data_IF_708818035046
#
_entry.id   IF_708818035046
#
_cell.length_a   1.000
_cell.length_b   1.000
_cell.length_c   1.000
_cell.angle_alpha   90.00
_cell.angle_beta   90.00
_cell.angle_gamma   90.00
#
_symmetry.space_group_name_H-M   'P 1'
#
loop_
_entity.id
_entity.type
_entity.pdbx_description
1 polymer ?
#
# COMPACT_ATOMS: atom_id res chain seq x y z
N UNK A 1 -4.71 55.36 -22.15
CA UNK A 1 -3.94 54.38 -20.63
C UNK A 1 -4.38 53.53 -21.01
N UNK A 2 -3.61 52.42 -20.53
CA UNK A 2 -4.35 50.46 -20.03
C UNK A 2 -4.86 50.77 -18.84
N UNK A 3 -6.06 49.95 -18.61
CA UNK A 3 -6.49 49.17 -17.49
C UNK A 3 -5.61 48.92 -16.38
N UNK A 4 -5.78 48.90 -15.76
CA UNK A 4 -5.26 48.62 -14.54
C UNK A 4 -5.43 46.36 -13.90
N UNK A 5 -4.30 45.85 -14.17
CA UNK A 5 -4.30 44.67 -14.28
C UNK A 5 -4.33 44.15 -12.68
N UNK A 6 -4.59 43.02 -12.25
CA UNK A 6 -4.89 42.52 -10.66
C UNK A 6 -3.76 41.85 -10.14
N UNK A 7 -3.07 42.26 -8.82
CA UNK A 7 -2.17 41.70 -8.27
C UNK A 7 -2.80 40.14 -8.05
N UNK A 8 -1.53 39.61 -7.93
CA UNK A 8 -2.00 37.79 -8.43
C UNK A 8 -0.94 38.05 -6.82
N UNK A 9 -2.16 37.67 -5.67
CA UNK A 9 -1.64 36.80 -4.91
C UNK A 9 -1.32 35.44 -4.32
N UNK A 10 -0.04 35.25 -5.21
CA UNK A 10 0.62 33.55 -5.08
C UNK A 10 1.47 34.08 -3.74
N UNK A 11 1.10 34.04 -2.81
CA UNK A 11 1.83 33.60 -1.16
C UNK A 11 2.25 32.16 -1.44
N UNK A 12 2.90 32.36 -1.77
CA UNK A 12 4.07 30.83 -1.81
C UNK A 12 4.39 31.23 -0.10
N UNK A 13 3.84 29.90 0.45
CA UNK A 13 4.54 30.07 2.31
C UNK A 13 6.01 29.70 1.48
N UNK A 14 7.04 30.07 1.71
CA UNK A 14 8.16 29.98 1.81
C UNK A 14 8.27 28.99 3.27
N UNK A 15 9.10 28.17 3.00
CA UNK A 15 9.28 26.81 3.72
C UNK A 15 10.17 27.48 5.36
N UNK A 16 9.31 27.52 6.61
CA UNK A 16 9.90 27.50 7.45
C UNK A 16 9.22 26.18 8.53
N UNK A 17 10.52 25.03 8.94
CA UNK A 17 9.86 24.37 9.88
C UNK A 17 8.60 23.79 9.90
N UNK A 18 7.90 22.56 9.22
CA UNK A 18 7.06 21.72 9.45
C UNK A 18 7.04 21.10 10.27
N UNK A 19 7.95 20.84 11.71
CA UNK A 19 7.59 20.08 13.00
C UNK A 19 6.43 20.42 13.54
N UNK A 20 6.04 18.62 12.74
CA UNK A 20 4.57 18.67 13.92
C UNK A 20 3.15 19.49 13.50
N UNK A 21 3.39 19.80 12.21
CA UNK A 21 1.84 20.52 11.88
C UNK A 21 0.99 20.14 11.60
N UNK A 22 -0.11 20.52 11.83
CA UNK A 22 -1.37 19.86 11.28
C UNK A 22 -2.11 20.54 9.89
N UNK A 23 -2.02 19.46 9.22
CA UNK A 23 -2.66 20.21 7.62
C UNK A 23 -3.87 20.11 7.80
N UNK A 24 -4.84 20.83 8.16
CA UNK A 24 -6.00 20.86 7.79
C UNK A 24 -7.01 21.93 6.56
N UNK A 25 -5.53 22.10 5.69
CA UNK A 25 -5.93 22.25 4.10
C UNK A 25 -5.28 21.55 3.09
N UNK A 26 -5.58 22.07 2.03
CA UNK A 26 -4.93 21.46 0.88
C UNK A 26 -3.57 22.00 0.62
N UNK A 27 -2.30 21.19 1.01
CA UNK A 27 -0.69 21.52 0.94
C UNK A 27 -0.49 21.29 -0.16
N UNK A 28 0.35 21.68 -0.80
CA UNK A 28 1.40 21.18 -2.29
C UNK A 28 2.42 21.33 -1.91
N UNK A 29 3.36 20.34 -2.14
CA UNK A 29 4.75 20.01 -2.36
C UNK A 29 5.15 20.18 -3.52
N UNK A 30 6.71 20.34 -3.83
CA UNK A 30 6.86 20.05 -5.15
C UNK A 30 8.34 19.96 -4.85
N UNK A 31 9.10 20.42 -6.64
CA UNK A 31 10.31 19.60 -6.19
C UNK A 31 11.53 20.02 -5.40
N UNK A 32 11.79 20.13 -4.57
CA UNK A 32 13.00 20.36 -3.32
C UNK A 32 11.97 20.72 -2.20
N UNK A 33 10.97 20.95 -2.04
CA UNK A 33 9.93 21.04 -0.76
C UNK A 33 10.43 19.28 0.18
N UNK A 34 10.15 19.85 1.85
CA UNK A 34 10.06 18.48 2.24
C UNK A 34 8.63 18.79 3.31
N UNK A 35 8.07 17.80 4.12
CA UNK A 35 7.68 18.13 5.23
C UNK A 35 7.69 16.95 6.24
N UNK A 36 7.60 16.95 8.12
CA UNK A 36 8.04 16.15 8.29
C UNK A 36 7.38 15.95 9.78
N UNK A 37 6.78 14.61 10.16
CA UNK A 37 5.82 14.45 11.32
C UNK A 37 5.00 15.25 11.63
N UNK A 38 4.21 15.45 10.55
CA UNK A 38 2.98 16.26 10.37
C UNK A 38 1.77 15.23 10.31
N UNK A 39 0.83 16.09 10.70
CA UNK A 39 -0.82 15.35 10.88
C UNK A 39 -1.45 16.01 9.73
N UNK A 40 -2.21 14.93 8.68
CA UNK A 40 -3.27 15.43 8.01
C UNK A 40 -4.48 15.12 8.54
N UNK A 41 -5.73 15.71 8.94
CA UNK A 41 -6.34 15.76 9.22
C UNK A 41 -7.63 15.71 8.52
N UNK A 42 -9.04 15.33 8.78
CA UNK A 42 -10.15 15.49 8.09
C UNK A 42 -10.76 16.63 7.25
N UNK A 43 -10.05 17.52 6.99
CA UNK A 43 -10.51 18.63 6.13
C UNK A 43 -9.15 18.88 5.65
N UNK A 44 -7.79 18.38 6.00
CA UNK A 44 -6.71 18.10 5.49
C UNK A 44 -6.51 17.68 3.96
N UNK A 45 -5.54 18.07 3.31
CA UNK A 45 -4.59 16.99 1.79
C UNK A 45 -3.39 17.51 1.51
N UNK A 46 -2.75 16.80 2.03
CA UNK A 46 -1.01 17.01 1.65
C UNK A 46 -1.09 16.27 0.32
N UNK A 47 -0.57 16.92 -0.79
CA UNK A 47 -0.13 16.62 -2.31
C UNK A 47 1.46 16.70 -2.25
N UNK A 48 2.34 15.66 -2.54
CA UNK A 48 2.95 15.67 -2.94
C UNK A 48 3.59 15.36 -4.58
N UNK A 49 4.00 16.31 -5.39
CA UNK A 49 4.20 16.59 -6.57
C UNK A 49 5.79 16.41 -6.55
N UNK A 50 6.05 15.75 -7.87
CA UNK A 50 7.60 15.99 -8.86
C UNK A 50 8.53 16.06 -7.65
N UNK A 51 9.25 15.15 -7.01
CA UNK A 51 10.69 15.34 -6.38
C UNK A 51 10.10 15.51 -4.74
N UNK A 52 9.15 16.20 -4.62
CA UNK A 52 8.77 16.59 -3.34
C UNK A 52 8.75 15.13 -2.39
N UNK A 53 9.13 15.34 -1.05
CA UNK A 53 9.50 14.51 0.16
C UNK A 53 8.60 14.82 0.88
N UNK A 54 8.41 13.45 1.78
CA UNK A 54 7.47 13.44 3.25
C UNK A 54 8.14 12.46 3.84
N UNK A 55 8.56 12.78 5.49
CA UNK A 55 8.64 11.57 6.52
C UNK A 55 7.75 11.73 7.83
N UNK A 56 7.35 10.34 8.05
CA UNK A 56 6.35 10.21 9.46
C UNK A 56 5.44 11.10 9.49
N UNK A 57 4.61 11.44 8.41
CA UNK A 57 3.24 11.62 8.24
C UNK A 57 2.02 10.89 8.86
N UNK A 58 1.40 11.57 9.92
CA UNK A 58 -0.16 10.69 10.52
C UNK A 58 -1.31 11.07 9.49
N UNK A 59 -1.77 9.99 8.70
CA UNK A 59 -3.11 10.71 8.25
C UNK A 59 -4.44 9.70 8.66
N UNK A 60 -5.17 11.01 9.76
CA UNK A 60 -6.06 10.65 10.50
C UNK A 60 -6.84 10.57 9.81
N UNK A 61 -8.45 9.93 10.47
CA UNK A 61 -9.38 9.98 9.96
C UNK A 61 -10.21 10.71 8.96
N UNK A 62 -10.26 10.91 7.51
CA UNK A 62 -10.67 11.90 6.62
C UNK A 62 -9.58 12.61 5.87
N UNK A 63 -8.09 12.66 6.41
CA UNK A 63 -6.86 12.74 5.60
C UNK A 63 -6.61 12.61 4.64
N UNK A 64 -6.27 13.06 3.89
CA UNK A 64 -6.18 12.68 2.29
C UNK A 64 -4.72 13.29 2.19
N UNK A 65 -3.78 11.81 1.74
CA UNK A 65 -2.05 12.20 1.11
C UNK A 65 -2.25 11.50 -0.30
N UNK A 66 -1.39 12.36 -0.76
CA UNK A 66 -1.21 12.08 -2.48
C UNK A 66 0.35 12.48 -2.75
N UNK A 67 0.86 10.86 -2.94
CA UNK A 67 2.17 10.80 -3.31
C UNK A 67 2.15 10.70 -4.99
N UNK A 68 2.13 11.98 -5.67
CA UNK A 68 2.18 11.59 -7.40
C UNK A 68 3.47 11.45 -8.07
N UNK A 69 3.64 11.22 -9.08
CA UNK A 69 5.12 10.73 -9.70
C UNK A 69 5.97 11.17 -9.58
N UNK A 70 7.70 10.29 -8.99
CA UNK A 70 8.52 10.84 -8.47
C UNK A 70 8.43 11.61 -7.51
N UNK A 71 7.43 11.63 -6.76
CA UNK A 71 7.07 12.12 -5.08
C UNK A 71 7.98 10.63 -4.36
N UNK A 72 8.07 11.01 -3.07
CA UNK A 72 8.94 10.03 -2.32
C UNK A 72 7.88 10.11 -1.32
N UNK A 73 7.59 9.58 -0.33
CA UNK A 73 6.58 9.22 0.76
C UNK A 73 7.60 7.87 2.50
N UNK A 74 8.08 8.88 3.34
CA UNK A 74 8.65 7.71 4.20
C UNK A 74 8.01 7.80 5.43
N UNK A 75 7.91 6.52 5.76
CA UNK A 75 7.12 6.25 7.48
C UNK A 75 5.77 6.55 7.49
N UNK A 76 5.34 6.59 6.76
CA UNK A 76 3.70 7.56 6.96
C UNK A 76 2.74 6.14 7.91
N UNK A 77 2.05 6.97 8.63
CA UNK A 77 0.82 5.99 9.14
C UNK A 77 -0.52 6.54 8.84
N UNK A 78 -0.77 5.57 8.04
CA UNK A 78 -2.34 5.81 8.35
C UNK A 78 -3.59 5.45 9.13
N UNK A 79 -4.25 6.05 9.75
CA UNK A 79 -5.05 6.06 10.54
C UNK A 79 -6.40 5.30 10.23
N UNK A 80 -7.45 4.52 10.99
CA UNK A 80 -8.79 4.36 10.32
C UNK A 80 -9.58 5.42 9.96
N UNK A 81 -9.68 5.37 8.78
CA UNK A 81 -10.59 6.68 7.90
C UNK A 81 -9.60 7.73 7.14
N UNK A 82 -8.64 7.21 7.60
CA UNK A 82 -7.69 8.06 6.69
C UNK A 82 -6.50 6.99 5.35
N UNK A 83 -6.44 7.77 4.39
CA UNK A 83 -6.21 7.34 2.79
C UNK A 83 -5.27 8.18 2.21
N UNK A 84 -4.05 7.27 2.11
CA UNK A 84 -3.11 7.37 0.94
C UNK A 84 -3.13 7.02 -0.52
N UNK A 85 -2.93 8.06 -1.69
CA UNK A 85 -2.83 7.11 -2.72
C UNK A 85 -1.22 7.70 -3.20
N UNK A 86 -0.81 6.60 -3.71
CA UNK A 86 0.67 6.20 -4.46
C UNK A 86 0.60 6.21 -6.10
N UNK A 87 1.05 7.56 -6.28
CA UNK A 87 1.66 7.18 -7.68
C UNK A 87 2.90 6.99 -8.21
N UNK A 88 3.48 7.73 -6.78
CA UNK A 88 5.15 7.54 -6.50
C UNK A 88 5.65 6.65 -5.99
N UNK A 89 6.60 6.73 -4.96
CA UNK A 89 7.01 5.89 -4.24
C UNK A 89 6.77 6.06 -2.78
N UNK A 90 6.54 4.95 -1.96
CA UNK A 90 6.00 4.99 -0.23
C UNK A 90 7.04 4.19 -0.11
N UNK A 91 7.61 4.44 1.05
CA UNK A 91 8.55 3.39 2.31
C UNK A 91 7.77 3.65 3.21
N UNK A 92 8.21 1.91 4.14
CA UNK A 92 7.44 1.79 5.38
C UNK A 92 6.40 1.98 5.93
N UNK A 93 5.25 2.54 4.87
CA UNK A 93 3.94 2.66 5.37
C UNK A 93 3.37 1.34 6.58
N UNK A 94 3.28 2.13 7.73
CA UNK A 94 1.79 1.56 8.33
C UNK A 94 0.32 1.74 8.15
N UNK A 95 -0.29 0.78 8.35
CA UNK A 95 -1.71 1.40 7.71
C UNK A 95 -2.78 0.31 8.55
N UNK A 96 -3.79 1.36 9.09
CA UNK A 96 -4.94 0.34 9.62
C UNK A 96 -5.99 1.23 9.26
N UNK A 97 -6.01 2.16 7.92
CA UNK A 97 -6.88 3.09 7.16
C UNK A 97 -6.55 2.23 5.70
N UNK A 98 -6.63 3.30 4.94
CA UNK A 98 -6.22 2.74 3.21
C UNK A 98 -5.10 3.07 2.56
N UNK A 99 -4.53 2.28 1.99
CA UNK A 99 -3.24 2.85 0.71
C UNK A 99 -3.81 2.38 -0.30
N UNK A 100 -4.31 3.24 -1.36
CA UNK A 100 -4.17 2.82 -2.88
C UNK A 100 -2.98 3.04 -3.85
N UNK A 101 -2.14 2.03 -4.87
CA UNK A 101 -0.57 1.97 -5.34
C UNK A 101 -1.21 1.85 -6.85
N UNK A 102 -0.90 2.65 -7.69
CA UNK A 102 -0.47 2.60 -8.80
C UNK A 102 0.73 2.50 -9.20
N UNK A 103 1.60 2.72 -8.64
CA UNK A 103 3.20 3.59 -8.55
C UNK A 103 3.41 2.00 -7.34
N UNK A 104 4.88 2.50 -6.88
CA UNK A 104 5.64 1.56 -5.55
C UNK A 104 5.66 2.21 -4.30
N UNK A 105 5.40 0.78 -3.87
CA UNK A 105 5.40 0.77 -2.16
C UNK A 105 6.62 -0.71 -1.74
N UNK A 106 6.90 0.15 -1.01
CA UNK A 106 8.14 -1.01 0.00
C UNK A 106 8.00 -1.48 1.35
N UNK A 107 7.92 -2.57 2.12
CA UNK A 107 7.77 -2.29 3.78
C UNK A 107 6.42 -1.82 4.24
N UNK A 108 5.68 -2.12 3.48
CA UNK A 108 4.06 -1.62 4.09
C UNK A 108 3.92 -2.73 5.29
N UNK A 109 3.30 -2.11 6.24
CA UNK A 109 2.47 -3.13 7.37
C UNK A 109 1.03 -2.53 7.67
N UNK A 110 0.56 -3.50 7.28
CA UNK A 110 -1.08 -3.26 7.73
C UNK A 110 -1.24 -3.77 8.72
N UNK A 111 -1.91 -3.15 9.83
CA UNK A 111 -2.15 -3.46 10.76
C UNK A 111 -3.93 -3.44 10.55
N UNK A 112 -4.64 -4.12 10.51
CA UNK A 112 -5.96 -3.90 10.10
C UNK A 112 -6.61 -3.12 9.10
N UNK A 113 -6.25 -2.09 8.14
CA UNK A 113 -6.12 -1.75 6.95
C UNK A 113 -6.62 -2.38 5.81
N UNK A 114 -6.38 -1.52 5.05
CA UNK A 114 -6.37 -2.65 3.44
C UNK A 114 -5.34 -1.93 2.63
N UNK A 115 -4.80 -2.77 1.71
CA UNK A 115 -4.30 -2.22 0.68
C UNK A 115 -4.27 -2.76 -0.63
N UNK A 116 -4.83 -2.03 -1.62
CA UNK A 116 -5.34 -2.00 -3.03
C UNK A 116 -3.51 -1.69 -4.22
N UNK A 117 -3.45 -2.78 -4.77
CA UNK A 117 -2.45 -2.71 -5.88
C UNK A 117 -3.03 -3.05 -7.61
N UNK A 118 -3.06 -1.98 -7.71
CA UNK A 118 -3.68 -2.12 -9.19
C UNK A 118 -2.75 -1.31 -10.56
N UNK A 119 -3.97 -1.86 -11.71
CA UNK A 119 -2.75 -1.50 -12.65
C UNK A 119 -1.52 -1.74 -12.55
N UNK A 120 -0.21 -1.05 -12.87
CA UNK A 120 1.23 -1.29 -13.00
C UNK A 120 1.92 -0.92 -11.77
N UNK A 121 0.85 -1.10 -10.39
CA UNK A 121 1.17 -0.51 -8.88
C UNK A 121 1.40 -2.16 -8.82
N UNK A 122 3.11 -1.72 -7.83
CA UNK A 122 3.79 -2.88 -7.03
C UNK A 122 4.01 -2.87 -5.63
N UNK A 123 4.00 -3.22 -4.64
CA UNK A 123 3.56 -3.87 -3.84
C UNK A 123 5.09 -4.60 -3.08
N UNK A 124 6.06 -4.24 -2.37
CA UNK A 124 7.10 -5.47 -2.39
C UNK A 124 7.32 -4.95 -0.75
N UNK A 125 7.81 -6.30 0.02
CA UNK A 125 7.84 -6.67 0.89
C UNK A 125 6.66 -6.28 2.07
N UNK A 126 5.41 -6.42 1.86
CA UNK A 126 4.09 -6.09 2.45
C UNK A 126 4.17 -7.19 3.83
N UNK A 127 3.98 -6.77 4.90
CA UNK A 127 3.43 -7.38 6.09
C UNK A 127 1.95 -7.32 6.45
N UNK A 128 1.08 -8.47 6.19
CA UNK A 128 -0.28 -8.78 6.80
C UNK A 128 -0.71 -9.26 8.14
N UNK A 129 -1.00 -8.26 9.05
CA UNK A 129 -1.14 -8.70 10.25
C UNK A 129 -2.40 -8.17 10.67
N UNK A 130 -3.05 -8.69 12.11
CA UNK A 130 -4.22 -8.34 12.67
C UNK A 130 -5.37 -7.65 11.58
N UNK A 131 -5.80 -8.89 11.02
CA UNK A 131 -6.73 -8.87 10.00
C UNK A 131 -6.25 -7.80 8.94
N UNK A 132 -5.39 -7.38 8.75
CA UNK A 132 -5.01 -6.40 7.30
C UNK A 132 -5.53 -6.94 6.02
N UNK A 133 -5.30 -6.52 5.28
CA UNK A 133 -6.20 -7.06 4.10
C UNK A 133 -5.28 -6.20 3.12
N UNK A 134 -4.67 -7.03 1.81
CA UNK A 134 -3.70 -7.07 0.29
C UNK A 134 -5.05 -7.14 -0.42
N UNK A 135 -5.41 -6.31 -1.50
CA UNK A 135 -6.03 -6.73 -2.92
C UNK A 135 -5.22 -6.02 -4.18
N UNK A 136 -5.02 -7.73 -4.60
CA UNK A 136 -3.97 -7.13 -5.66
C UNK A 136 -4.70 -7.97 -7.27
N UNK A 137 -4.61 -6.80 -7.89
CA UNK A 137 -4.72 -6.62 -9.33
C UNK A 137 -3.80 -6.41 -10.43
N UNK A 138 -2.59 -5.58 -9.40
CA UNK A 138 -1.55 -5.14 -9.94
C UNK A 138 -0.11 -6.63 -9.36
N UNK A 139 0.41 -6.15 -8.89
CA UNK A 139 1.73 -7.04 -8.55
C UNK A 139 2.34 -6.87 -7.33
N UNK A 140 2.21 -7.29 -6.71
CA UNK A 140 2.37 -8.07 -4.79
C UNK A 140 3.81 -8.74 -4.97
N UNK A 141 5.01 -8.61 -3.86
CA UNK A 141 6.43 -9.52 -3.75
C UNK A 141 6.41 -9.61 -2.89
N UNK A 142 7.05 -10.79 -2.64
CA UNK A 142 7.44 -11.24 -0.72
C UNK A 142 6.65 -10.71 0.58
N UNK A 143 5.51 -11.14 -0.18
CA UNK A 143 3.94 -10.75 0.83
C UNK A 143 4.05 -12.10 1.85
N UNK A 144 4.28 -11.47 3.46
CA UNK A 144 4.30 -12.18 4.38
C UNK A 144 2.39 -11.78 4.70
N UNK A 145 1.83 -12.93 4.96
CA UNK A 145 0.63 -13.41 5.61
C UNK A 145 0.71 -13.96 7.18
N UNK A 146 0.61 -12.70 8.37
CA UNK A 146 0.35 -13.49 9.31
C UNK A 146 -0.86 -13.81 9.71
N UNK A 147 -1.53 -13.19 10.69
CA UNK A 147 -3.09 -13.04 10.89
C UNK A 147 -4.14 -11.75 9.78
N UNK A 148 -3.62 -12.25 8.81
CA UNK A 148 -4.41 -11.13 7.55
C UNK A 148 -4.50 -11.92 6.13
N UNK A 149 -5.21 -11.17 5.10
CA UNK A 149 -5.40 -11.82 3.89
C UNK A 149 -5.36 -11.25 3.06
N UNK A 150 -4.52 -11.77 1.82
CA UNK A 150 -4.23 -11.29 0.81
C UNK A 150 -5.17 -11.97 -0.62
N UNK A 151 -5.68 -10.65 -1.44
CA UNK A 151 -7.02 -11.30 -2.19
C UNK A 151 -6.42 -10.76 -4.02
N UNK A 152 -5.63 -12.14 -4.45
CA UNK A 152 -5.65 -12.16 -5.53
C UNK A 152 -6.17 -12.16 -6.91
N UNK A 153 -6.52 -10.93 -7.23
CA UNK A 153 -7.99 -10.70 -8.45
C UNK A 153 -7.02 -10.88 -9.62
N UNK A 154 -8.31 -10.86 -10.82
CA UNK A 154 -7.84 -11.41 -11.93
C UNK A 154 -6.97 -9.65 -12.60
N UNK A 155 -5.66 -10.09 -13.34
CA UNK A 155 -4.34 -9.61 -13.64
C UNK A 155 -4.17 -9.12 -12.66
N UNK A 156 -3.89 -9.73 -11.43
CA UNK A 156 -3.19 -9.88 -10.27
C UNK A 156 -2.11 -10.81 -10.63
N UNK A 157 -0.53 -10.21 -10.17
CA UNK A 157 0.92 -11.50 -9.64
C UNK A 157 1.17 -11.42 -8.48
N UNK A 158 0.96 -12.60 -7.78
CA UNK A 158 1.85 -12.43 -6.49
C UNK A 158 3.05 -13.59 -6.87
N UNK A 159 4.13 -12.86 -5.84
CA UNK A 159 5.35 -14.01 -5.87
C UNK A 159 5.72 -14.36 -4.36
N UNK A 160 6.41 -14.84 -4.21
CA UNK A 160 7.48 -15.23 -2.97
C UNK A 160 6.26 -15.05 -1.84
N UNK A 161 5.22 -15.39 -1.77
CA UNK A 161 4.49 -15.30 -0.21
C UNK A 161 4.42 -16.41 0.53
N UNK A 162 4.75 -15.34 2.19
CA UNK A 162 4.73 -16.52 2.65
C UNK A 162 3.69 -16.63 4.21
N UNK A 163 2.97 -17.76 3.75
CA UNK A 163 1.67 -17.58 4.51
C UNK A 163 2.01 -18.42 5.82
N UNK A 164 2.00 -17.67 6.82
CA UNK A 164 2.01 -18.11 8.25
C UNK A 164 0.66 -18.58 9.35
N UNK A 165 0.53 -18.90 10.09
CA UNK A 165 -0.18 -18.98 11.10
C UNK A 165 -1.63 -18.18 11.33
N UNK A 166 -2.69 -18.48 10.90
CA UNK A 166 -4.06 -17.64 10.67
C UNK A 166 -3.92 -16.53 9.70
N UNK A 167 -2.99 -16.96 8.68
CA UNK A 167 -2.89 -16.13 7.17
C UNK A 167 -3.67 -16.98 6.21
N UNK A 168 -3.61 -16.35 5.03
CA UNK A 168 -4.74 -16.73 4.18
C UNK A 168 -4.65 -15.59 2.98
N UNK A 169 -4.14 -16.17 1.69
CA UNK A 169 -4.22 -15.83 0.58
C UNK A 169 -5.51 -16.48 -0.18
N UNK A 170 -5.81 -15.52 -1.13
CA UNK A 170 -7.27 -16.09 -1.48
C UNK A 170 -6.73 -15.93 -3.39
N UNK A 171 -6.81 -16.81 -3.90
CA UNK A 171 -6.40 -16.57 -5.30
C UNK A 171 -7.73 -16.94 -6.34
N UNK A 172 -8.29 -15.86 -7.13
CA UNK A 172 -9.36 -15.88 -7.47
C UNK A 172 -9.70 -15.83 -8.88
N UNK A 173 -8.48 -14.84 -9.66
CA UNK A 173 -8.26 -15.19 -10.98
C UNK A 173 -7.15 -14.87 -11.33
N UNK A 174 -6.05 -14.29 -10.61
CA UNK A 174 -4.58 -13.85 -11.07
C UNK A 174 -3.51 -15.07 -10.78
N UNK A 175 -2.05 -14.98 -10.95
CA UNK A 175 -1.21 -15.65 -10.92
C UNK A 175 -0.53 -16.04 -9.94
N UNK A 176 -0.21 -16.73 -9.20
CA UNK A 176 0.70 -17.08 -7.93
C UNK A 176 2.03 -17.68 -8.16
N UNK A 177 3.23 -17.26 -7.96
CA UNK A 177 4.47 -18.24 -8.08
C UNK A 177 5.24 -18.26 -6.73
N UNK A 178 5.53 -19.84 -6.56
CA UNK A 178 6.80 -19.64 -5.32
C UNK A 178 6.16 -18.95 -3.88
N UNK A 179 4.98 -19.74 -3.38
CA UNK A 179 4.15 -19.60 -2.31
C UNK A 179 4.75 -20.42 -1.35
N UNK A 180 4.80 -20.27 0.39
CA UNK A 180 5.09 -20.69 1.40
C UNK A 180 4.29 -20.79 2.21
N UNK A 181 3.35 -22.13 2.55
CA UNK A 181 2.41 -22.64 3.64
C UNK A 181 3.08 -22.91 4.29
N UNK A 182 2.76 -22.21 5.62
CA UNK A 182 3.44 -22.93 6.94
C UNK A 182 2.32 -23.38 7.73
N UNK A 183 2.60 -24.28 8.92
CA UNK A 183 1.72 -24.74 10.01
C UNK A 183 0.55 -23.51 10.30
N UNK A 184 -0.63 -23.75 10.02
CA UNK A 184 -1.87 -22.83 10.15
C UNK A 184 -1.90 -21.98 9.30
N UNK A 185 -1.36 -21.72 8.07
CA UNK A 185 -1.85 -20.99 6.60
C UNK A 185 -2.22 -21.75 5.56
N UNK A 186 -2.77 -20.71 5.27
CA UNK A 186 -4.49 -21.26 3.80
C UNK A 186 -3.47 -20.62 2.83
N UNK A 187 -3.56 -21.24 1.51
CA UNK A 187 -3.67 -21.28 0.58
C UNK A 187 -5.20 -21.43 -0.15
N UNK A 188 -6.82 -20.23 -0.63
CA UNK A 188 -7.74 -21.03 -1.06
C UNK A 188 -7.60 -20.69 -2.97
N UNK A 189 -7.43 -21.92 -3.83
CA UNK A 189 -7.67 -21.53 -5.57
C UNK A 189 -8.98 -21.66 -5.42
N UNK A 190 -9.65 -20.38 -6.21
CA UNK A 190 -11.32 -20.36 -6.74
C UNK A 190 -10.98 -20.40 -7.97
N UNK A 191 -10.00 -19.67 -8.41
CA UNK A 191 -9.55 -19.38 -10.29
C UNK A 191 -8.13 -19.05 -9.92
N UNK A 192 -7.74 -18.71 -11.30
CA UNK A 192 -6.36 -18.26 -11.71
C UNK A 192 -5.77 -19.25 -11.90
N UNK A 193 -4.02 -19.01 -11.83
CA UNK A 193 -3.16 -20.32 -11.55
C UNK A 193 -2.15 -20.05 -10.71
N UNK A 194 -1.55 -21.21 -9.92
CA UNK A 194 -0.41 -21.06 -9.03
C UNK A 194 -0.01 -21.83 -8.95
N UNK A 195 1.89 -21.84 -9.01
CA UNK A 195 2.97 -22.74 -9.28
C UNK A 195 3.68 -22.83 -8.08
N UNK A 196 4.66 -23.87 -7.92
CA UNK A 196 5.75 -24.01 -7.25
C UNK A 196 5.04 -23.55 -5.65
N UNK A 197 4.01 -23.90 -5.22
CA UNK A 197 3.66 -24.35 -4.04
C UNK A 197 4.64 -24.80 -2.73
N UNK A 198 5.55 -24.91 -2.08
CA UNK A 198 5.89 -25.44 -0.84
C UNK A 198 5.00 -25.49 0.24
N UNK A 199 4.06 -26.64 0.76
CA UNK A 199 2.99 -26.81 2.36
C UNK A 199 4.34 -27.86 2.78
N UNK A 200 4.26 -26.99 4.37
CA UNK A 200 5.02 -27.55 5.27
C UNK A 200 3.83 -28.28 6.03
N UNK A 201 4.37 -28.66 7.29
CA UNK A 201 3.37 -29.60 8.23
C UNK A 201 2.74 -28.49 8.78
N UNK A 202 1.43 -28.91 8.73
CA UNK A 202 -0.07 -28.40 8.88
C UNK A 202 0.16 -26.87 8.58
N UNK A 203 0.44 -26.83 7.15
CA UNK A 203 0.18 -26.00 6.03
C UNK A 203 -1.01 -26.86 5.02
N UNK A 204 -2.12 -25.60 4.77
CA UNK A 204 -3.14 -25.87 3.83
C UNK A 204 -3.35 -25.28 2.34
N UNK A 205 -3.47 -26.25 1.62
CA UNK A 205 -4.17 -25.55 -0.40
C UNK A 205 -5.21 -26.29 -0.28
N UNK A 206 -6.16 -25.39 -0.50
CA UNK A 206 -7.51 -25.67 -0.75
C UNK A 206 -7.69 -25.27 -2.33
N UNK A 207 -8.08 -26.60 -2.94
CA UNK A 207 -8.40 -26.34 -4.81
C UNK A 207 -9.78 -26.54 -5.03
N UNK A 208 -10.32 -25.29 -5.25
CA UNK A 208 -11.83 -25.98 -5.35
C UNK A 208 -12.19 -24.99 -6.94
N UNK A 209 -11.41 -24.60 -7.77
CA UNK A 209 -11.52 -23.57 -9.60
C UNK A 209 -9.44 -23.70 -9.25
N UNK A 210 -9.40 -23.08 -10.84
CA UNK A 210 -8.37 -22.93 -11.64
C UNK A 210 -7.44 -23.93 -11.68
N UNK A 211 -5.81 -23.49 -11.65
CA UNK A 211 -5.26 -24.68 -12.18
C UNK A 211 -3.55 -24.53 -10.98
N UNK A 212 -3.35 -25.30 -10.29
CA UNK A 212 -2.15 -25.71 -9.60
C UNK A 212 -1.24 -26.84 -10.23
N UNK A 213 -0.12 -26.41 -9.90
CA UNK A 213 1.36 -27.42 -10.80
C UNK A 213 2.63 -27.12 -9.68
N UNK A 214 3.58 -27.92 -9.27
CA UNK A 214 4.30 -28.11 -8.71
C UNK A 214 4.55 -27.72 -7.35
N UNK A 215 3.39 -27.87 -6.85
CA UNK A 215 2.65 -28.16 -5.37
C UNK A 215 3.89 -29.37 -4.65
N UNK A 216 4.67 -29.11 -3.77
CA UNK A 216 5.47 -29.86 -3.02
C UNK A 216 4.77 -29.80 -1.75
N UNK A 217 4.91 -31.02 -0.73
CA UNK A 217 4.25 -31.55 1.01
C UNK A 217 5.37 -31.77 0.93
N UNK A 218 6.34 -31.10 2.19
CA UNK A 218 7.14 -31.60 2.79
C UNK A 218 6.90 -32.49 4.65
#
# INVERSE_FOLDING_TARGET
GFISSALYYHTAVFAADYNHNIIDYHQILTNGDSVTDSTVVSSGRLTLDNGARSNGINIESGGIMEVNKNATDESSIIHTGGIQYVDGFALNTTISGEQKISGLVEGTLIKGGYQSVYGSGQAINTTLSNSGVQYVSGIAKNTIIESGQQYIQSGGKASDTTINNGGIQNVEGGSVTDSIINDGGTQNVTGGSVTNTIINDGGTQNVTGGSVTNTIIN
#
